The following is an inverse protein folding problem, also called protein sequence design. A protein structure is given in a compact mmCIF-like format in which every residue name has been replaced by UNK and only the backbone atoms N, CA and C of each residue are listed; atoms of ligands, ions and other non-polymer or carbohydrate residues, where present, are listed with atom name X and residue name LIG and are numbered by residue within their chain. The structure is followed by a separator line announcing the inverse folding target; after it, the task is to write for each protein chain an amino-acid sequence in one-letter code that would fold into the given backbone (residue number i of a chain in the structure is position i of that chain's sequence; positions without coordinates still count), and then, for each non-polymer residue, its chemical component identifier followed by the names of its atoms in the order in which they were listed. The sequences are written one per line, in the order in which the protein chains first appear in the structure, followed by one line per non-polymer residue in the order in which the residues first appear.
data_IF_881529961805
#
_entry.id   IF_881529961805
#
_cell.length_a   1.000
_cell.length_b   1.000
_cell.length_c   1.000
_cell.angle_alpha   90.00
_cell.angle_beta   90.00
_cell.angle_gamma   90.00
#
_symmetry.space_group_name_H-M   'P 1'
#
loop_
_entity.id
_entity.type
_entity.pdbx_description
1 polymer ?
#
# COMPACT_ATOMS: atom_id res chain seq x y z
N UNK A 1 15.91 -36.88 -0.34
CA UNK A 1 14.95 -37.78 -0.28
C UNK A 1 13.77 -37.37 -1.78
N UNK A 2 13.83 -38.56 -2.84
CA UNK A 2 13.56 -38.61 -3.77
C UNK A 2 13.51 -37.20 -4.53
N UNK A 3 14.28 -37.11 -5.97
CA UNK A 3 14.22 -38.14 -7.57
C UNK A 3 12.76 -37.56 -8.69
N UNK A 4 13.20 -37.04 -9.18
CA UNK A 4 12.63 -37.04 -10.86
C UNK A 4 11.46 -37.69 -11.40
N UNK A 5 10.69 -36.94 -12.67
CA UNK A 5 11.58 -35.85 -13.87
C UNK A 5 10.19 -35.90 -14.22
N UNK A 6 10.44 -34.67 -15.14
CA UNK A 6 9.70 -34.03 -16.46
C UNK A 6 10.42 -33.05 -17.21
N UNK A 7 10.41 -33.56 -18.78
CA UNK A 7 11.69 -33.31 -19.22
C UNK A 7 10.74 -31.73 -20.75
N UNK A 8 11.68 -30.64 -20.50
CA UNK A 8 11.61 -30.26 -22.10
C UNK A 8 9.84 -29.45 -22.32
N UNK A 9 9.57 -28.10 -22.34
CA UNK A 9 10.23 -27.13 -23.49
C UNK A 9 10.66 -26.36 -23.64
N UNK A 10 11.81 -25.98 -24.20
CA UNK A 10 12.47 -24.64 -24.61
C UNK A 10 11.42 -23.72 -25.21
N UNK A 11 10.70 -22.90 -24.92
CA UNK A 11 10.28 -21.35 -25.36
C UNK A 11 11.42 -20.60 -25.81
N UNK A 12 11.35 -20.90 -27.45
CA UNK A 12 12.32 -20.40 -28.71
C UNK A 12 12.11 -18.85 -27.96
N UNK A 13 13.08 -18.04 -27.77
CA UNK A 13 13.09 -16.44 -27.56
C UNK A 13 13.93 -16.15 -28.83
N UNK A 14 12.88 -16.49 -29.78
CA UNK A 14 13.12 -15.43 -31.09
C UNK A 14 12.07 -14.21 -31.00
N UNK A 15 12.45 -12.68 -30.91
CA UNK A 15 11.86 -11.54 -31.03
C UNK A 15 11.77 -10.95 -29.92
N UNK A 16 12.30 -10.65 -29.05
CA UNK A 16 12.99 -9.17 -27.76
C UNK A 16 13.13 -7.98 -29.21
N UNK A 17 12.08 -7.15 -29.73
CA UNK A 17 12.60 -5.79 -29.97
C UNK A 17 12.01 -5.45 -28.91
N UNK A 18 13.27 -4.41 -28.35
CA UNK A 18 13.07 -3.83 -27.29
C UNK A 18 12.44 -2.26 -28.05
N UNK A 19 11.18 -2.28 -28.09
CA UNK A 19 10.56 -1.01 -28.08
C UNK A 19 10.36 -0.10 -26.52
N UNK A 20 11.04 1.02 -26.30
CA UNK A 20 11.15 1.82 -25.30
C UNK A 20 9.46 2.26 -25.12
N UNK A 21 8.92 2.51 -24.21
CA UNK A 21 7.59 2.90 -23.66
C UNK A 21 7.01 2.34 -22.28
N UNK A 22 6.70 3.30 -21.70
CA UNK A 22 6.12 3.00 -20.60
C UNK A 22 4.68 2.16 -20.59
N UNK A 23 4.66 1.09 -20.13
CA UNK A 23 2.79 0.32 -20.45
C UNK A 23 2.83 -0.08 -18.75
N UNK A 24 1.92 0.99 -18.16
CA UNK A 24 1.72 0.58 -16.95
C UNK A 24 0.07 0.96 -17.33
N UNK A 25 -0.36 -0.34 -17.26
CA UNK A 25 -1.70 -0.63 -16.90
C UNK A 25 -2.23 -1.86 -17.92
N UNK A 26 -1.97 -3.32 -17.84
CA UNK A 26 -2.75 -4.07 -18.45
C UNK A 26 -4.00 -4.92 -17.16
N UNK A 27 -4.95 -4.76 -18.09
CA UNK A 27 -6.28 -5.42 -17.43
C UNK A 27 -6.86 -6.69 -18.12
N UNK A 28 -6.62 -7.72 -17.49
CA UNK A 28 -7.96 -8.51 -17.66
C UNK A 28 -7.60 -10.16 -16.51
N UNK A 29 -8.17 -10.36 -16.07
CA UNK A 29 -8.89 -11.89 -15.67
C UNK A 29 -10.20 -11.98 -15.65
N UNK A 30 -11.11 -12.56 -16.88
CA UNK A 30 -12.36 -13.07 -16.21
C UNK A 30 -12.16 -14.01 -15.11
N UNK A 31 -13.69 -14.73 -15.16
CA UNK A 31 -14.24 -15.59 -13.72
C UNK A 31 -13.41 -16.56 -13.98
N UNK A 32 -12.37 -17.22 -13.30
CA UNK A 32 -12.07 -18.47 -12.80
C UNK A 32 -11.36 -18.52 -11.56
N UNK A 33 -11.95 -19.92 -10.34
CA UNK A 33 -11.45 -19.77 -9.34
C UNK A 33 -9.93 -20.06 -9.20
N UNK A 34 -8.91 -19.07 -9.29
CA UNK A 34 -7.93 -18.66 -9.20
C UNK A 34 -7.38 -18.49 -7.68
N UNK A 35 -6.98 -19.16 -6.85
CA UNK A 35 -6.61 -18.69 -5.69
C UNK A 35 -5.90 -17.74 -5.47
N UNK A 36 -6.63 -16.76 -4.93
CA UNK A 36 -5.59 -15.02 -5.27
C UNK A 36 -4.90 -15.31 -4.28
N UNK A 37 -3.84 -15.31 -4.99
CA UNK A 37 -1.73 -14.90 -4.47
C UNK A 37 -2.08 -13.29 -4.06
N UNK A 38 -2.08 -13.93 -2.43
CA UNK A 38 -2.03 -12.81 -1.13
C UNK A 38 -1.10 -12.49 -1.27
N UNK A 39 0.30 -12.52 -1.47
CA UNK A 39 1.39 -12.22 -1.02
C UNK A 39 1.15 -10.66 -1.66
N UNK A 40 1.94 -10.05 -1.10
CA UNK A 40 2.44 -8.41 -1.69
C UNK A 40 1.21 -7.93 -1.69
N UNK A 41 -0.05 -8.28 -0.67
CA UNK A 41 -1.43 -7.73 -0.83
C UNK A 41 -1.63 -6.78 0.28
N UNK A 42 -2.16 -5.99 0.07
CA UNK A 42 -3.13 -4.72 1.10
C UNK A 42 -4.18 -4.64 0.33
N UNK A 43 -5.16 -4.68 1.80
CA UNK A 43 -6.70 -4.26 1.79
C UNK A 43 -6.89 -2.91 2.38
N UNK A 44 -7.21 -2.49 1.62
CA UNK A 44 -8.09 -0.75 1.98
C UNK A 44 -9.53 -0.81 2.18
N UNK A 45 -10.06 0.11 3.30
CA UNK A 45 -11.45 0.63 2.77
C UNK A 45 -10.88 2.50 2.66
N UNK A 46 -12.04 3.04 2.59
CA UNK A 46 -12.13 4.38 2.29
C UNK A 46 -12.60 5.12 3.52
N UNK A 47 -12.49 5.45 4.35
CA UNK A 47 -13.45 6.37 5.57
C UNK A 47 -14.33 7.09 5.42
N UNK A 48 -15.50 7.23 5.93
CA UNK A 48 -17.01 8.00 5.20
C UNK A 48 -17.72 7.03 4.41
N UNK A 49 -19.04 7.71 4.18
CA UNK A 49 -19.72 6.78 3.32
C UNK A 49 -20.24 7.42 1.88
N UNK A 50 -19.03 8.22 1.55
CA UNK A 50 -19.15 8.97 0.01
C UNK A 50 -18.88 7.75 -0.57
N UNK A 51 -19.64 7.94 -1.77
CA UNK A 51 -19.61 7.06 -2.91
C UNK A 51 -17.96 7.25 -3.69
N UNK A 52 -17.16 6.25 -3.62
CA UNK A 52 -15.87 6.29 -4.59
C UNK A 52 -15.90 5.94 -6.00
N UNK A 53 -15.93 6.97 -6.70
CA UNK A 53 -15.79 6.51 -8.12
C UNK A 53 -14.57 5.75 -8.46
N UNK A 54 -14.78 4.53 -8.54
CA UNK A 54 -13.70 3.49 -8.56
C UNK A 54 -12.25 3.32 -9.57
N UNK A 55 -13.19 4.01 -11.23
CA UNK A 55 -11.52 3.43 -12.43
C UNK A 55 -10.99 4.87 -11.61
N UNK A 56 -11.53 6.06 -11.83
CA UNK A 56 -10.63 7.36 -11.27
C UNK A 56 -9.80 7.54 -9.79
N UNK A 57 -10.41 6.15 -9.43
CA UNK A 57 -9.85 6.02 -7.88
C UNK A 57 -8.65 5.40 -7.98
N UNK A 58 -8.58 4.24 -8.95
CA UNK A 58 -7.56 3.00 -9.14
C UNK A 58 -6.61 3.82 -10.10
N UNK A 59 -7.15 4.77 -11.02
CA UNK A 59 -5.73 5.54 -12.22
C UNK A 59 -4.85 6.55 -11.04
N UNK A 60 -6.08 7.02 -10.08
CA UNK A 60 -5.04 7.97 -9.46
C UNK A 60 -4.02 7.52 -8.45
N UNK A 61 -4.43 6.67 -7.71
CA UNK A 61 -3.63 5.92 -6.67
C UNK A 61 -2.03 5.18 -7.61
N UNK A 62 -2.73 4.40 -8.70
CA UNK A 62 -1.67 4.01 -9.23
C UNK A 62 0.19 4.63 -9.86
N UNK A 63 -0.93 6.50 -9.92
CA UNK A 63 -0.13 7.35 -10.96
C UNK A 63 0.74 8.44 -9.41
N UNK A 64 -0.04 8.06 -7.98
CA UNK A 64 0.32 8.70 -7.36
C UNK A 64 1.89 7.69 -7.14
N UNK A 65 1.06 6.48 -6.60
CA UNK A 65 2.23 5.49 -5.70
C UNK A 65 3.24 5.43 -6.34
N UNK A 66 3.25 4.88 -7.80
CA UNK A 66 4.14 4.52 -8.97
C UNK A 66 5.09 3.63 -8.31
N UNK A 67 4.27 2.07 -8.33
CA UNK A 67 4.91 1.45 -7.67
C UNK A 67 5.83 0.60 -8.17
N UNK A 68 6.73 0.36 -7.94
CA UNK A 68 7.80 -0.65 -8.79
C UNK A 68 7.46 -1.61 -9.63
N UNK A 69 7.11 -1.88 -10.90
CA UNK A 69 6.14 -3.12 -11.42
C UNK A 69 4.52 -2.78 -11.41
N UNK A 70 4.10 -1.55 -11.27
CA UNK A 70 2.74 -1.31 -11.21
C UNK A 70 1.96 -2.20 -9.88
N UNK A 71 0.73 -1.80 -9.86
CA UNK A 71 -0.58 -2.69 -8.81
C UNK A 71 -1.55 -2.65 -9.61
N UNK A 72 -2.16 -3.84 -9.47
CA UNK A 72 -3.45 -4.36 -9.25
C UNK A 72 -4.29 -4.07 -8.44
N UNK A 73 -5.62 -2.93 -8.85
CA UNK A 73 -6.58 -3.01 -7.66
C UNK A 73 -7.83 -3.46 -8.27
N UNK A 74 -7.81 -4.33 -6.86
CA UNK A 74 -9.83 -4.85 -7.37
C UNK A 74 -10.70 -4.70 -6.16
N UNK A 75 -11.81 -4.32 -6.45
CA UNK A 75 -12.88 -4.85 -5.10
C UNK A 75 -13.07 -5.91 -5.07
N UNK A 76 -13.43 -6.09 -3.54
CA UNK A 76 -13.41 -7.48 -2.98
C UNK A 76 -14.82 -7.61 -2.44
N UNK A 77 -15.87 -6.46 -2.39
CA UNK A 77 -17.11 -6.41 -1.60
C UNK A 77 -16.87 -5.28 -0.29
N UNK A 78 -18.23 -5.04 0.47
CA UNK A 78 -18.22 -4.36 1.21
C UNK A 78 -16.96 -3.28 1.28
N UNK A 79 -16.61 -2.08 0.01
CA UNK A 79 -16.05 -0.98 -0.34
C UNK A 79 -14.66 -1.44 0.13
N UNK A 80 -14.75 -2.52 0.72
CA UNK A 80 -13.15 -2.89 0.77
C UNK A 80 -12.16 -2.93 -1.01
N UNK A 81 -11.12 -2.68 -1.08
CA UNK A 81 -9.86 -2.79 -1.92
C UNK A 81 -8.82 -3.21 -1.91
N UNK A 82 -8.60 -4.24 -2.74
CA UNK A 82 -7.08 -5.38 -2.65
C UNK A 82 -6.31 -4.60 -3.39
N UNK A 83 -5.19 -4.32 -3.16
CA UNK A 83 -3.92 -3.88 -3.77
C UNK A 83 -3.01 -4.21 -3.58
N UNK A 84 -2.59 -5.38 -5.40
CA UNK A 84 -1.67 -6.37 -4.95
C UNK A 84 -0.69 -5.59 -5.79
N UNK A 85 0.62 -5.77 -5.38
CA UNK A 85 1.73 -5.21 -5.76
C UNK A 85 2.60 -6.44 -6.47
N UNK A 86 3.68 -5.95 -7.55
CA UNK A 86 4.81 -6.87 -7.78
C UNK A 86 5.94 -7.14 -7.49
N UNK A 87 6.30 -6.17 -6.59
CA UNK A 87 7.32 -6.52 -5.79
C UNK A 87 6.77 -6.05 -4.04
N UNK A 88 7.44 -6.91 -3.15
CA UNK A 88 6.98 -6.50 -1.52
C UNK A 88 7.70 -5.40 -1.68
N UNK A 89 9.04 -4.70 -1.45
CA UNK A 89 9.05 -3.11 -1.27
C UNK A 89 8.15 -2.25 -2.04
N UNK A 90 7.68 -2.34 -3.09
CA UNK A 90 6.30 -1.70 -3.51
C UNK A 90 5.67 -1.38 -2.55
N UNK A 91 5.11 -2.44 -2.21
CA UNK A 91 3.89 -2.98 -0.75
C UNK A 91 4.84 -2.31 0.45
N UNK A 92 5.53 -2.18 0.95
CA UNK A 92 6.18 -1.34 2.00
C UNK A 92 6.07 0.07 2.10
N UNK A 93 7.20 0.11 0.66
CA UNK A 93 6.50 2.06 0.21
C UNK A 93 5.68 2.64 0.60
N UNK A 94 4.00 2.22 0.04
CA UNK A 94 3.33 2.17 0.18
C UNK A 94 2.64 2.55 1.37
N UNK A 95 2.65 1.59 2.48
CA UNK A 95 1.66 1.40 3.21
C UNK A 95 3.02 2.27 4.35
N UNK A 96 3.67 2.19 3.89
CA UNK A 96 4.51 3.63 5.09
C UNK A 96 4.56 4.83 4.66
N UNK A 97 4.12 5.16 3.28
CA UNK A 97 4.20 6.49 2.80
C UNK A 97 3.04 7.02 3.16
N UNK A 98 2.03 6.38 3.75
CA UNK A 98 0.73 7.13 3.68
C UNK A 98 0.81 8.41 5.04
N UNK A 99 -0.19 8.88 5.62
CA UNK A 99 -1.60 8.43 4.78
C UNK A 99 -1.67 9.02 3.54
N UNK A 100 -3.00 7.85 2.92
CA UNK A 100 -3.41 8.17 1.45
C UNK A 100 -4.61 8.29 1.72
N UNK A 101 -4.93 9.49 0.46
CA UNK A 101 -6.76 9.80 0.23
C UNK A 101 -7.07 10.09 -1.11
N UNK A 102 -7.75 10.07 -1.63
CA UNK A 102 -8.62 9.83 -2.99
C UNK A 102 -9.84 10.97 -2.70
N UNK A 103 -10.37 12.18 -3.53
CA UNK A 103 -11.35 13.01 -3.51
C UNK A 103 -11.23 13.48 -2.13
N UNK A 104 -10.85 13.83 -0.92
CA UNK A 104 -10.99 14.29 0.30
C UNK A 104 -11.23 12.72 1.18
N UNK A 105 -11.19 11.37 0.60
CA UNK A 105 -11.46 10.58 1.95
C UNK A 105 -10.39 9.74 1.60
N UNK A 106 -9.71 9.56 3.15
CA UNK A 106 -8.86 8.88 3.68
C UNK A 106 -8.66 7.05 3.51
N UNK A 107 -7.78 6.69 2.96
CA UNK A 107 -7.66 5.72 2.43
C UNK A 107 -6.89 4.93 3.59
N UNK A 108 -7.34 4.19 4.51
CA UNK A 108 -7.26 3.19 5.83
C UNK A 108 -6.47 1.25 4.59
N UNK A 109 -5.15 1.24 4.96
CA UNK A 109 -4.81 0.13 4.24
C UNK A 109 -4.40 -0.87 5.47
N UNK A 110 -4.27 -2.16 5.39
CA UNK A 110 -3.42 -3.24 5.99
C UNK A 110 -2.90 -4.41 5.60
N UNK A 111 -1.99 -4.72 5.65
CA UNK A 111 -1.35 -5.71 5.11
C UNK A 111 -1.94 -7.33 5.11
N UNK A 112 -2.21 -7.78 4.03
CA UNK A 112 -2.96 -9.45 4.51
C UNK A 112 -1.87 -10.06 5.24
N UNK A 113 -1.97 -10.72 6.56
CA UNK A 113 -1.45 -12.07 7.22
C UNK A 113 -1.94 -13.04 6.52
N UNK A 114 -1.15 -14.04 6.64
CA UNK A 114 -1.07 -15.33 6.36
C UNK A 114 -2.18 -16.01 6.99
N UNK A 115 -3.37 -16.98 6.38
CA UNK A 115 -4.60 -17.38 7.29
C UNK A 115 -5.83 -16.33 7.53
N UNK A 116 -5.26 -15.04 7.13
CA UNK A 116 -6.64 -14.02 7.67
C UNK A 116 -7.72 -13.84 6.52
N UNK A 117 -8.95 -13.93 6.47
CA UNK A 117 -9.90 -13.69 5.63
C UNK A 117 -9.74 -12.30 5.30
N UNK A 118 -10.03 -11.76 4.50
CA UNK A 118 -9.99 -10.33 3.58
C UNK A 118 -11.26 -9.76 4.79
N UNK A 119 -12.39 -9.98 4.66
CA UNK A 119 -13.88 -9.40 5.07
C UNK A 119 -13.79 -9.33 6.70
N UNK A 120 -12.87 -9.98 8.01
CA UNK A 120 -12.09 -9.58 8.42
C UNK A 120 -11.06 -9.09 9.34
N UNK A 121 -10.10 -8.86 8.02
CA UNK A 121 -9.10 -7.68 8.41
C UNK A 121 -9.51 -6.07 9.49
N UNK A 122 -9.35 -5.80 10.17
CA UNK A 122 -9.50 -4.40 10.96
C UNK A 122 -8.76 -3.73 10.21
N UNK A 123 -9.89 -2.45 9.83
CA UNK A 123 -9.60 -1.12 8.83
C UNK A 123 -10.01 -0.13 9.72
N UNK A 124 -9.29 -0.01 10.50
CA UNK A 124 -9.87 1.07 11.85
C UNK A 124 -8.70 2.34 12.09
N UNK A 125 -7.83 2.05 11.84
CA UNK A 125 -6.64 2.79 12.17
C UNK A 125 -5.70 3.52 10.67
N UNK A 126 -5.15 4.31 10.86
CA UNK A 126 -4.17 5.14 10.08
C UNK A 126 -2.78 5.56 11.17
N UNK A 127 -1.78 5.00 10.36
CA UNK A 127 -0.44 5.93 11.06
C UNK A 127 -0.43 7.34 9.83
N UNK A 128 0.15 8.14 10.92
CA UNK A 128 0.23 9.51 10.06
C UNK A 128 1.47 10.41 11.22
N UNK A 129 2.16 11.20 10.10
CA UNK A 129 2.70 11.84 10.83
C UNK A 129 2.45 13.19 11.23
N UNK A 130 2.70 13.36 12.43
CA UNK A 130 2.10 15.20 12.79
C UNK A 130 3.06 16.11 13.48
N UNK A 131 3.03 17.11 12.87
CA UNK A 131 4.07 17.93 12.53
C UNK A 131 3.89 18.87 13.91
N UNK A 132 4.52 19.45 14.64
CA UNK A 132 4.08 20.16 16.04
C UNK A 132 5.05 21.23 15.48
N UNK A 133 4.54 22.90 15.32
CA UNK A 133 5.26 23.95 14.95
C UNK A 133 5.29 25.10 15.89
N UNK A 134 6.41 26.10 16.18
CA UNK A 134 6.91 26.87 16.67
C UNK A 134 6.74 26.29 18.21
N UNK A 135 6.92 25.01 18.69
CA UNK A 135 7.67 24.56 19.98
C UNK A 135 8.27 25.20 20.43
N UNK A 136 8.42 26.13 21.67
CA UNK A 136 9.67 26.44 22.32
C UNK A 136 10.85 25.61 22.63
N UNK A 137 12.22 25.58 22.52
CA UNK A 137 12.93 25.07 22.51
C UNK A 137 13.06 23.91 24.29
N UNK A 138 12.36 24.39 25.47
CA UNK A 138 12.50 23.95 26.47
C UNK A 138 11.11 23.05 26.29
N UNK A 139 10.65 22.96 25.38
CA UNK A 139 9.30 21.90 25.68
C UNK A 139 9.37 20.72 23.99
N UNK A 140 10.70 20.68 23.68
CA UNK A 140 11.13 19.81 22.77
C UNK A 140 12.27 18.96 23.66
N UNK A 141 11.29 17.81 24.45
CA UNK A 141 12.09 16.76 24.75
C UNK A 141 10.93 15.80 24.66
N UNK A 142 11.33 14.43 24.67
CA UNK A 142 11.10 13.04 24.25
C UNK A 142 9.30 13.13 24.88
N UNK A 143 9.59 13.21 26.00
CA UNK A 143 8.87 13.01 27.28
C UNK A 143 6.97 14.09 26.89
N UNK A 144 7.56 15.71 26.10
CA UNK A 144 6.69 16.45 25.80
C UNK A 144 5.82 15.93 24.53
N UNK A 145 6.72 15.55 23.78
CA UNK A 145 6.65 14.80 22.20
C UNK A 145 5.73 13.51 22.67
N UNK A 146 5.85 12.97 23.43
CA UNK A 146 5.04 11.43 23.78
C UNK A 146 3.71 11.81 24.40
N UNK A 147 3.71 12.64 25.01
CA UNK A 147 2.53 12.91 25.78
C UNK A 147 1.42 13.81 24.93
N UNK A 148 2.47 14.61 24.31
CA UNK A 148 1.25 15.21 23.11
C UNK A 148 0.83 14.47 22.03
N UNK A 149 1.70 13.39 21.59
CA UNK A 149 1.24 12.06 20.21
C UNK A 149 0.03 11.41 21.12
N UNK A 150 0.28 10.84 22.61
CA UNK A 150 -0.90 10.15 23.11
C UNK A 150 -1.93 11.29 23.38
N UNK A 151 -2.08 12.46 23.34
CA UNK A 151 -3.30 13.23 23.78
C UNK A 151 -4.48 13.39 21.70
N UNK A 152 -3.42 13.09 20.76
CA UNK A 152 -3.95 13.17 19.87
C UNK A 152 -4.43 11.55 19.26
N UNK A 153 -3.77 11.12 19.84
CA UNK A 153 -3.58 9.37 19.09
C UNK A 153 -2.99 8.49 20.17
N UNK A 154 -2.64 7.22 19.42
CA UNK A 154 -1.69 5.89 19.94
C UNK A 154 -0.24 6.48 19.56
N UNK A 155 0.69 7.09 20.43
CA UNK A 155 1.67 7.53 19.93
C UNK A 155 2.76 6.16 19.68
N UNK A 156 3.20 6.03 17.85
CA UNK A 156 4.07 5.13 17.36
C UNK A 156 5.63 5.17 17.48
N UNK A 157 6.07 6.06 16.61
CA UNK A 157 7.66 6.86 16.82
C UNK A 157 7.40 8.30 16.71
N UNK A 158 8.94 8.70 17.49
CA UNK A 158 9.25 10.08 16.73
C UNK A 158 10.53 10.15 16.39
N UNK A 159 10.58 11.00 14.88
CA UNK A 159 11.54 11.01 14.59
C UNK A 159 12.62 12.82 14.87
N UNK A 160 13.09 12.77 15.72
CA UNK A 160 13.75 14.22 15.72
C UNK A 160 14.83 14.44 14.76
N UNK A 161 14.73 15.54 13.56
CA UNK A 161 15.40 16.23 12.89
C UNK A 161 16.61 16.79 13.79
N UNK A 162 17.78 16.65 14.33
CA UNK A 162 18.65 17.22 14.84
C UNK A 162 19.03 17.89 13.37
N UNK A 163 18.97 19.74 13.61
CA UNK A 163 19.45 19.87 12.64
C UNK A 163 20.72 19.95 12.31
N UNK A 164 21.10 20.16 10.97
CA UNK A 164 22.88 19.68 10.32
C UNK A 164 22.72 21.61 10.66
N UNK A 165 23.76 22.07 12.00
CA UNK A 165 24.06 23.12 12.13
C UNK A 165 24.92 23.55 10.49
N UNK A 166 24.49 24.56 10.04
CA UNK A 166 25.29 25.50 8.98
C UNK A 166 26.17 26.42 9.75
#
# INVERSE_FOLDING_TARGET
SYIHCATMDHPNLDGLSLHDGEEGFRFDFEEEDEQLDLRWCLVGRFLGDRAIHIQSMKVRMADLWRPMGGVTIKEVGAGRFLFHFAHPLAMEEVINGGPWSFDNNMLILEQIQLGMQIDHIPLMYVNMWVQVHDLPMGLMKERVGTTLANYIGEFVEEVVYSEIQV
#
